data_IF_365844148767
#
_entry.id   IF_365844148767
#
_cell.length_a   1.000
_cell.length_b   1.000
_cell.length_c   1.000
_cell.angle_alpha   90.00
_cell.angle_beta   90.00
_cell.angle_gamma   90.00
#
_symmetry.space_group_name_H-M   'P 1'
#
loop_
_entity.id
_entity.type
_entity.pdbx_description
1 polymer ?
#
# COMPACT_ATOMS: atom_id res chain seq x y z
N UNK A 1 1.36 1.78 -14.60
CA UNK A 1 1.13 1.01 -15.44
C UNK A 1 -0.46 0.28 -14.75
N UNK A 2 -1.39 0.89 -15.55
CA UNK A 2 -2.67 0.42 -15.33
C UNK A 2 -2.75 -1.11 -15.58
N UNK A 3 -2.76 -2.05 -14.09
CA UNK A 3 -2.79 -3.43 -14.48
C UNK A 3 -4.17 -3.55 -15.70
N UNK A 4 -3.68 -3.76 -16.37
CA UNK A 4 -5.03 -4.64 -17.09
C UNK A 4 -5.77 -5.48 -16.24
N UNK A 5 -7.45 -5.18 -15.88
CA UNK A 5 -8.23 -5.78 -14.81
C UNK A 5 -8.02 -7.58 -15.78
N UNK A 6 -7.99 -8.36 -15.35
CA UNK A 6 -8.16 -9.58 -15.72
C UNK A 6 -9.68 -9.61 -15.73
N UNK A 7 -10.04 -9.91 -17.60
CA UNK A 7 -11.34 -9.97 -17.74
C UNK A 7 -11.15 -11.73 -17.94
N UNK A 8 -12.48 -11.60 -16.48
CA UNK A 8 -13.19 -13.04 -16.24
C UNK A 8 -14.16 -13.37 -17.42
N UNK A 9 -12.92 -14.72 -17.64
CA UNK A 9 -14.01 -14.68 -19.08
C UNK A 9 -14.80 -15.93 -18.12
N UNK A 10 -16.16 -15.26 -18.35
CA UNK A 10 -17.13 -16.93 -17.71
C UNK A 10 -17.67 -17.78 -18.89
N UNK A 11 -17.17 -19.06 -18.57
CA UNK A 11 -17.77 -20.12 -19.23
C UNK A 11 -18.84 -20.63 -19.06
N UNK A 12 -20.03 -20.84 -19.91
CA UNK A 12 -21.37 -21.60 -19.27
C UNK A 12 -20.78 -22.97 -19.75
N UNK A 13 -21.08 -23.65 -18.87
CA UNK A 13 -20.82 -24.71 -18.37
C UNK A 13 -22.34 -26.12 -18.81
N UNK A 14 -23.33 -25.43 -18.34
CA UNK A 14 -24.25 -26.04 -18.95
C UNK A 14 -25.83 -24.88 -18.98
N UNK A 15 -26.96 -25.12 -19.03
CA UNK A 15 -28.15 -24.36 -19.85
C UNK A 15 -29.47 -25.31 -18.59
N UNK A 16 -29.53 -25.46 -17.56
CA UNK A 16 -30.73 -26.07 -17.09
C UNK A 16 -31.90 -25.43 -16.70
N UNK A 17 -33.50 -26.17 -16.77
CA UNK A 17 -34.41 -26.07 -16.39
C UNK A 17 -34.46 -26.92 -15.01
N UNK A 18 -34.99 -26.27 -14.03
CA UNK A 18 -34.66 -26.50 -12.80
C UNK A 18 -36.62 -27.47 -12.51
N UNK A 19 -36.13 -28.81 -11.94
CA UNK A 19 -36.86 -29.50 -12.03
C UNK A 19 -36.69 -30.97 -11.61
N UNK A 20 -37.97 -31.22 -10.61
CA UNK A 20 -37.33 -32.96 -10.00
C UNK A 20 -36.54 -34.15 -10.84
N UNK A 21 -36.97 -33.71 -11.77
CA UNK A 21 -36.28 -34.92 -13.02
C UNK A 21 -35.25 -34.37 -13.62
N UNK A 22 -34.64 -33.23 -13.02
CA UNK A 22 -33.02 -32.55 -13.33
C UNK A 22 -32.21 -32.98 -12.50
N UNK A 23 -32.36 -33.07 -11.11
CA UNK A 23 -31.52 -33.80 -10.07
C UNK A 23 -30.34 -34.23 -10.59
N UNK A 24 -30.08 -35.29 -11.07
CA UNK A 24 -28.80 -36.06 -11.61
C UNK A 24 -27.91 -35.34 -12.88
N UNK A 25 -28.81 -34.54 -13.53
CA UNK A 25 -27.83 -33.45 -14.45
C UNK A 25 -27.23 -32.57 -13.74
N UNK A 26 -27.99 -31.63 -12.79
CA UNK A 26 -27.91 -30.49 -11.70
C UNK A 26 -26.65 -31.10 -11.08
N UNK A 27 -26.75 -31.87 -10.53
CA UNK A 27 -25.46 -32.67 -10.18
C UNK A 27 -24.16 -32.71 -10.64
N UNK A 28 -24.41 -33.30 -12.25
CA UNK A 28 -23.27 -33.68 -12.50
C UNK A 28 -22.68 -31.94 -13.16
N UNK A 29 -23.78 -31.43 -13.60
CA UNK A 29 -23.21 -30.04 -14.12
C UNK A 29 -22.39 -29.24 -12.98
N UNK A 30 -23.08 -29.09 -11.41
CA UNK A 30 -22.16 -28.24 -10.65
C UNK A 30 -21.21 -28.79 -10.24
N UNK A 31 -20.62 -30.49 -10.23
CA UNK A 31 -19.74 -31.00 -10.32
C UNK A 31 -18.28 -30.74 -11.33
N UNK A 32 -18.89 -30.41 -12.52
CA UNK A 32 -18.24 -29.71 -13.13
C UNK A 32 -17.52 -28.44 -13.56
N UNK A 33 -18.71 -27.80 -13.08
CA UNK A 33 -18.58 -26.08 -13.18
C UNK A 33 -17.65 -26.15 -11.94
N UNK A 34 -17.88 -26.78 -10.48
CA UNK A 34 -16.50 -26.60 -9.68
C UNK A 34 -15.38 -26.88 -9.55
N UNK A 35 -15.11 -28.07 -10.76
CA UNK A 35 -14.04 -28.59 -11.24
C UNK A 35 -13.24 -28.05 -12.56
N UNK A 36 -14.05 -26.60 -13.43
CA UNK A 36 -13.20 -25.77 -14.24
C UNK A 36 -13.05 -25.15 -14.01
N UNK A 37 -13.67 -24.12 -12.31
CA UNK A 37 -13.36 -23.08 -11.75
C UNK A 37 -12.86 -23.79 -10.47
N UNK A 38 -11.99 -24.49 -10.64
CA UNK A 38 -10.92 -24.64 -9.42
C UNK A 38 -11.66 -24.66 -8.34
N UNK A 39 -13.36 -24.94 -7.70
CA UNK A 39 -13.79 -25.01 -6.48
C UNK A 39 -14.70 -23.76 -6.76
N UNK A 40 -14.58 -23.11 -7.23
CA UNK A 40 -15.68 -21.42 -7.73
C UNK A 40 -16.54 -21.60 -8.79
N UNK A 41 -17.63 -21.09 -8.78
CA UNK A 41 -18.52 -21.28 -10.17
C UNK A 41 -19.51 -20.09 -9.92
N UNK A 42 -20.53 -19.77 -10.33
CA UNK A 42 -22.00 -18.70 -10.59
C UNK A 42 -23.08 -19.42 -11.32
N UNK A 43 -24.17 -19.32 -10.35
CA UNK A 43 -25.54 -19.66 -10.97
C UNK A 43 -26.02 -18.34 -11.65
N UNK A 44 -26.49 -18.43 -13.04
CA UNK A 44 -26.87 -17.19 -13.27
C UNK A 44 -28.89 -18.07 -13.55
N UNK A 45 -29.56 -16.77 -12.84
CA UNK A 45 -30.89 -17.28 -12.81
C UNK A 45 -31.89 -16.41 -14.23
N UNK A 46 -31.92 -16.70 -15.07
CA UNK A 46 -32.68 -15.77 -15.76
C UNK A 46 -33.94 -15.72 -15.93
N UNK A 47 -34.62 -15.53 -14.72
CA UNK A 47 -36.06 -15.41 -14.91
C UNK A 47 -36.21 -14.46 -13.92
N UNK A 48 -35.07 -14.01 -13.36
CA UNK A 48 -34.60 -12.71 -11.96
C UNK A 48 -33.40 -12.10 -12.19
N UNK A 49 -33.31 -12.62 -13.43
CA UNK A 49 -31.88 -11.98 -14.14
C UNK A 49 -30.78 -11.71 -12.66
N UNK A 50 -30.65 -12.63 -12.19
CA UNK A 50 -29.89 -12.88 -10.49
C UNK A 50 -28.78 -13.78 -10.71
N UNK A 51 -27.24 -13.00 -10.41
CA UNK A 51 -26.28 -14.09 -10.43
C UNK A 51 -25.78 -14.39 -8.72
N UNK A 52 -25.63 -15.33 -8.29
CA UNK A 52 -25.25 -15.41 -7.34
C UNK A 52 -23.69 -16.92 -7.36
N UNK A 53 -23.11 -16.57 -6.73
CA UNK A 53 -21.33 -17.16 -6.08
C UNK A 53 -21.44 -18.07 -5.41
N UNK A 54 -20.69 -19.59 -6.11
CA UNK A 54 -20.76 -20.76 -4.95
C UNK A 54 -19.22 -21.10 -5.02
N UNK A 55 -18.48 -21.41 -4.08
CA UNK A 55 -16.85 -21.36 -3.73
C UNK A 55 -16.93 -22.58 -2.92
N UNK A 56 -15.83 -23.13 -3.18
CA UNK A 56 -15.43 -24.50 -2.11
C UNK A 56 -14.66 -23.58 -0.81
N UNK A 57 -14.09 -22.26 -1.57
CA UNK A 57 -12.97 -21.77 -0.67
C UNK A 57 -13.38 -20.53 -0.45
N UNK A 58 -12.83 -19.33 1.14
CA UNK A 58 -13.66 -17.80 1.26
C UNK A 58 -13.72 -17.56 0.39
N UNK A 59 -15.26 -17.46 0.21
CA UNK A 59 -15.57 -16.49 -1.06
C UNK A 59 -16.41 -15.11 -0.57
N UNK A 60 -17.13 -14.15 -1.10
CA UNK A 60 -17.99 -13.40 -0.86
C UNK A 60 -18.85 -13.91 -2.27
N UNK A 61 -20.31 -14.53 -1.35
CA UNK A 61 -21.45 -14.49 -1.89
C UNK A 61 -21.85 -13.42 -2.96
N UNK A 62 -21.63 -11.77 -2.42
CA UNK A 62 -22.42 -11.14 -3.55
C UNK A 62 -21.09 -10.67 -4.47
N UNK A 63 -20.19 -10.19 -4.09
CA UNK A 63 -19.21 -9.94 -4.83
C UNK A 63 -18.67 -11.38 -5.75
N UNK A 64 -18.12 -12.23 -5.75
CA UNK A 64 -17.48 -13.23 -6.04
C UNK A 64 -15.83 -13.01 -5.77
N UNK A 65 -15.74 -12.38 -4.99
CA UNK A 65 -13.84 -12.25 -4.35
C UNK A 65 -13.68 -13.36 -3.35
N UNK A 66 -12.66 -13.81 -4.14
CA UNK A 66 -12.62 -15.36 -3.30
C UNK A 66 -11.02 -15.13 -2.46
N UNK A 67 -11.11 -15.88 -1.60
CA UNK A 67 -9.86 -15.61 -0.12
C UNK A 67 -8.92 -16.56 -0.40
N UNK A 68 -7.48 -16.86 -0.26
CA UNK A 68 -7.05 -18.21 -0.07
C UNK A 68 -7.35 -18.50 1.24
N UNK A 69 -7.15 -20.14 1.83
CA UNK A 69 -7.58 -20.32 2.97
C UNK A 69 -6.93 -19.99 4.17
N UNK A 70 -6.37 -19.82 4.78
CA UNK A 70 -5.68 -19.13 5.75
C UNK A 70 -4.45 -20.04 6.08
N UNK A 71 -3.61 -19.60 6.40
CA UNK A 71 -2.16 -20.25 6.54
C UNK A 71 -1.19 -19.38 7.47
N UNK A 72 -0.76 -20.29 8.16
CA UNK A 72 0.64 -19.71 9.39
C UNK A 72 1.07 -18.23 8.43
N UNK A 73 1.72 -18.16 7.46
CA UNK A 73 2.15 -17.05 6.63
C UNK A 73 1.00 -16.05 6.08
N UNK A 74 -0.05 -16.04 6.12
CA UNK A 74 -1.25 -15.29 5.86
C UNK A 74 -0.83 -13.79 6.97
N UNK A 75 -0.38 -14.38 8.36
CA UNK A 75 -1.00 -13.43 9.62
C UNK A 75 0.64 -13.10 9.55
N UNK A 76 1.91 -13.68 8.82
CA UNK A 76 2.53 -12.88 9.11
C UNK A 76 3.28 -11.67 8.06
N UNK A 77 3.96 -10.62 8.67
CA UNK A 77 4.05 -9.51 7.92
C UNK A 77 5.81 -9.74 7.54
N UNK A 78 6.42 -10.72 8.15
CA UNK A 78 7.92 -11.23 6.96
C UNK A 78 7.35 -12.21 6.23
N UNK A 79 6.14 -12.53 5.66
CA UNK A 79 5.77 -13.55 4.35
C UNK A 79 5.37 -12.78 3.07
N UNK A 80 5.91 -12.65 2.02
CA UNK A 80 4.84 -12.09 1.03
C UNK A 80 3.44 -12.07 0.96
N UNK A 81 3.15 -13.20 1.31
CA UNK A 81 1.44 -13.79 1.78
C UNK A 81 0.60 -12.38 2.07
N UNK A 82 1.44 -12.58 3.66
CA UNK A 82 0.74 -11.74 5.04
C UNK A 82 0.96 -10.20 5.15
N UNK A 83 2.19 -9.88 4.52
CA UNK A 83 3.08 -8.50 4.00
C UNK A 83 2.03 -7.80 3.74
N UNK A 84 1.84 -6.20 3.78
CA UNK A 84 1.08 -5.45 3.02
C UNK A 84 2.13 -4.56 2.10
N UNK A 85 1.60 -4.87 0.80
CA UNK A 85 2.30 -4.93 -0.47
C UNK A 85 2.96 -3.17 -0.53
N UNK A 86 2.24 -2.61 0.25
CA UNK A 86 2.84 -0.87 0.18
C UNK A 86 3.95 -0.71 0.62
N UNK A 87 4.27 -1.21 2.24
CA UNK A 87 5.09 -0.76 2.66
C UNK A 87 6.29 -2.75 2.87
N UNK A 88 5.55 -3.21 2.33
CA UNK A 88 6.52 -4.79 2.04
C UNK A 88 6.69 -5.13 3.91
N UNK A 89 5.63 -5.01 4.81
CA UNK A 89 5.82 -5.94 5.94
C UNK A 89 6.03 -4.77 6.91
N UNK A 90 7.20 -3.45 7.04
CA UNK A 90 7.49 -2.65 7.33
C UNK A 90 6.84 -1.76 8.25
N UNK A 91 5.12 -1.39 8.22
CA UNK A 91 4.10 -1.06 8.69
C UNK A 91 4.44 0.96 8.61
N UNK A 92 5.19 1.03 7.88
CA UNK A 92 5.85 2.71 8.03
C UNK A 92 6.23 2.91 6.36
N UNK A 93 5.97 4.10 5.89
CA UNK A 93 6.04 4.47 4.62
C UNK A 93 7.33 5.82 4.81
N UNK A 94 8.25 5.62 4.07
CA UNK A 94 9.54 7.51 3.81
C UNK A 94 8.44 8.35 3.20
N UNK A 95 7.90 9.25 3.22
CA UNK A 95 7.50 10.10 2.38
C UNK A 95 8.66 11.65 2.86
N UNK A 96 8.79 12.05 1.59
CA UNK A 96 9.32 13.69 1.32
C UNK A 96 8.71 14.48 2.66
N UNK A 97 9.43 15.47 3.11
CA UNK A 97 9.12 16.45 4.25
C UNK A 97 9.16 17.75 3.73
N UNK A 98 8.35 18.55 3.18
CA UNK A 98 7.90 19.60 2.48
C UNK A 98 9.36 20.76 3.79
N UNK A 99 9.02 20.68 5.00
CA UNK A 99 9.87 21.59 5.60
C UNK A 99 11.33 20.99 5.59
N UNK A 100 11.87 20.31 5.40
CA UNK A 100 13.30 19.64 5.36
C UNK A 100 13.80 19.93 3.83
N UNK A 101 12.49 19.84 2.94
CA UNK A 101 12.67 20.48 1.32
C UNK A 101 13.53 22.14 1.17
N UNK A 102 12.92 22.33 1.72
CA UNK A 102 12.04 24.23 1.79
C UNK A 102 12.53 25.05 3.23
N UNK A 103 13.63 24.73 3.98
CA UNK A 103 13.74 24.84 5.31
C UNK A 103 12.93 26.35 5.84
N UNK A 104 13.13 27.33 4.87
CA UNK A 104 13.19 28.67 4.87
C UNK A 104 12.40 29.06 3.49
N UNK A 105 10.83 29.50 3.83
CA UNK A 105 9.95 30.16 2.96
C UNK A 105 10.68 31.03 2.82
N UNK A 106 10.97 32.08 3.77
CA UNK A 106 11.87 33.50 3.35
C UNK A 106 12.51 33.88 1.86
N UNK A 107 13.45 32.48 1.68
CA UNK A 107 14.44 32.70 0.47
C UNK A 107 13.66 32.70 -0.62
N UNK A 108 14.35 32.95 -1.83
CA UNK A 108 13.97 32.70 -3.34
C UNK A 108 14.67 31.11 -3.48
N UNK A 109 14.45 30.53 -4.78
CA UNK A 109 15.21 29.60 -5.35
C UNK A 109 16.43 29.72 -6.01
N UNK A 110 16.94 31.27 -6.06
CA UNK A 110 17.99 31.46 -6.26
C UNK A 110 18.95 31.71 -5.44
N UNK A 111 18.29 31.87 -4.58
CA UNK A 111 19.01 31.90 -2.72
C UNK A 111 19.06 30.51 -2.11
N UNK A 112 18.61 29.46 -3.08
CA UNK A 112 18.94 28.39 -2.20
C UNK A 112 17.40 27.79 -1.09
N UNK A 113 16.25 28.40 -1.22
CA UNK A 113 15.13 27.66 -0.73
C UNK A 113 15.13 26.27 -0.67
N UNK A 114 15.43 25.86 -2.10
CA UNK A 114 15.07 24.53 -2.15
C UNK A 114 16.54 23.66 -2.02
N UNK A 115 16.95 23.07 -0.96
CA UNK A 115 18.01 22.60 -0.38
C UNK A 115 18.55 21.59 -1.23
N UNK A 116 17.80 21.03 -1.51
CA UNK A 116 18.31 19.66 -2.03
C UNK A 116 18.76 19.69 -3.94
N UNK A 117 18.63 21.34 -3.89
CA UNK A 117 18.94 22.08 -5.69
C UNK A 117 20.40 22.98 -5.22
N UNK A 118 20.06 23.13 -3.83
CA UNK A 118 21.18 24.46 -3.99
C UNK A 118 20.70 25.78 -4.57
N UNK A 119 22.02 26.41 -4.47
CA UNK A 119 21.94 27.81 -5.04
C UNK A 119 22.03 27.95 -6.30
N UNK A 120 21.71 28.75 -7.00
CA UNK A 120 21.46 28.92 -8.40
C UNK A 120 22.85 29.44 -9.21
N UNK A 121 22.46 28.21 -10.17
CA UNK A 121 23.72 27.79 -10.69
C UNK A 121 23.36 28.20 -12.80
N UNK A 122 24.34 28.51 -13.53
CA UNK A 122 23.38 28.28 -14.87
C UNK A 122 23.53 27.06 -15.50
N UNK A 123 22.60 26.38 -15.08
CA UNK A 123 22.60 25.08 -15.20
C UNK A 123 21.02 25.07 -15.80
N UNK A 124 21.12 23.32 -16.90
CA UNK A 124 19.41 23.38 -17.04
C UNK A 124 18.71 22.67 -16.15
N UNK A 125 18.98 22.58 -14.84
CA UNK A 125 18.03 22.50 -14.37
C UNK A 125 17.19 23.73 -13.79
N UNK A 126 18.07 24.85 -13.35
CA UNK A 126 17.33 26.00 -13.13
C UNK A 126 16.62 27.05 -14.22
N UNK A 127 17.26 26.51 -15.28
CA UNK A 127 16.42 26.61 -16.90
C UNK A 127 14.89 26.24 -16.96
N UNK A 128 14.73 25.00 -16.00
CA UNK A 128 13.53 24.30 -16.01
C UNK A 128 12.64 25.19 -15.41
N UNK A 129 13.17 25.09 -14.36
CA UNK A 129 12.57 26.04 -13.08
C UNK A 129 12.19 27.81 -13.75
N UNK A 130 13.18 28.47 -14.26
CA UNK A 130 12.79 29.84 -15.22
C UNK A 130 11.58 29.45 -16.11
N UNK A 131 11.55 28.06 -16.85
CA UNK A 131 10.44 27.94 -17.52
C UNK A 131 9.02 27.75 -16.95
N UNK A 132 9.19 27.15 -15.74
CA UNK A 132 8.01 26.62 -14.52
C UNK A 132 7.44 28.15 -14.34
N UNK A 133 8.49 28.94 -13.59
CA UNK A 133 7.98 30.18 -13.28
C UNK A 133 7.37 31.03 -14.61
N UNK A 134 7.66 31.32 -15.80
CA UNK A 134 7.28 31.93 -16.67
C UNK A 134 5.52 30.93 -16.86
N UNK A 135 5.74 29.74 -16.65
CA UNK A 135 4.08 29.18 -16.85
C UNK A 135 3.49 29.34 -15.77
N UNK A 136 3.40 29.72 -14.64
CA UNK A 136 3.02 29.90 -13.36
C UNK A 136 3.22 31.06 -12.40
N UNK A 137 3.76 32.07 -13.03
CA UNK A 137 3.76 33.74 -13.14
C UNK A 137 4.53 33.64 -11.73
N UNK A 138 5.67 33.13 -11.80
CA UNK A 138 6.65 33.71 -10.74
C UNK A 138 8.20 34.05 -11.14
N UNK A 139 9.53 34.05 -10.09
CA UNK A 139 10.26 34.55 -10.45
C UNK A 139 11.42 33.90 -9.57
N UNK A 140 12.51 33.15 -10.12
CA UNK A 140 13.55 32.82 -9.37
C UNK A 140 13.60 33.49 -8.34
N UNK A 141 13.57 34.83 -8.15
CA UNK A 141 14.21 35.87 -7.40
C UNK A 141 12.86 35.94 -5.99
N UNK A 142 11.49 35.42 -6.61
CA UNK A 142 10.94 35.62 -5.33
C UNK A 142 10.63 34.96 -3.84
N UNK A 143 10.26 34.79 -2.95
CA UNK A 143 10.53 33.85 -1.85
C UNK A 143 9.27 33.00 -2.10
N UNK A 144 9.57 31.84 -1.74
CA UNK A 144 9.22 30.58 -2.28
C UNK A 144 7.83 30.56 -0.87
N UNK A 145 7.87 31.26 0.00
CA UNK A 145 6.45 31.02 0.65
C UNK A 145 5.28 32.25 -0.30
N UNK A 146 6.07 32.86 -1.01
CA UNK A 146 4.80 33.61 -1.95
C UNK A 146 4.31 33.34 -3.26
N UNK A 147 5.01 32.10 -3.77
CA UNK A 147 4.84 31.51 -5.07
C UNK A 147 3.35 31.01 -4.87
N UNK A 148 2.54 31.34 -5.85
CA UNK A 148 1.36 30.66 -6.75
C UNK A 148 1.31 29.44 -6.25
N UNK A 149 0.42 28.47 -5.44
CA UNK A 149 0.18 27.24 -5.17
C UNK A 149 0.27 26.18 -6.24
N UNK A 150 -0.01 26.63 -7.48
CA UNK A 150 0.49 25.69 -8.58
C UNK A 150 1.74 25.65 -8.92
N UNK A 151 2.47 26.85 -8.76
CA UNK A 151 3.50 26.94 -9.03
C UNK A 151 4.51 26.30 -8.34
N UNK A 152 4.30 26.45 -6.88
CA UNK A 152 4.91 25.84 -5.86
C UNK A 152 4.97 23.81 -5.83
N UNK A 153 3.71 23.37 -6.17
CA UNK A 153 3.28 22.43 -6.56
C UNK A 153 3.87 21.68 -7.79
N UNK A 154 4.39 22.32 -8.68
CA UNK A 154 5.00 22.08 -9.64
C UNK A 154 6.60 21.78 -9.39
N UNK A 155 7.05 22.93 -9.12
CA UNK A 155 8.28 23.04 -8.12
C UNK A 155 8.63 21.56 -8.07
N UNK A 156 7.62 21.45 -6.46
CA UNK A 156 7.88 19.81 -5.73
C UNK A 156 7.30 18.75 -6.69
N UNK A 157 6.58 18.77 -7.26
CA UNK A 157 6.04 17.23 -7.74
C UNK A 157 5.80 17.03 -9.04
N UNK A 158 6.65 18.17 -9.57
CA UNK A 158 6.12 18.48 -11.09
C UNK A 158 5.11 18.56 -11.92
N UNK A 159 5.39 18.80 -13.64
CA UNK A 159 4.32 19.57 -14.11
C UNK A 159 4.16 18.25 -15.16
N UNK A 160 3.05 17.97 -15.11
CA UNK A 160 2.21 16.71 -16.26
C UNK A 160 2.21 17.53 -17.77
N UNK A 161 2.45 18.41 -18.26
CA UNK A 161 2.79 19.21 -19.39
C UNK A 161 4.50 19.20 -19.76
N UNK A 162 5.11 18.97 -20.86
CA UNK A 162 6.76 18.99 -21.18
C UNK A 162 6.90 20.74 -21.06
N UNK A 163 8.28 21.15 -20.77
CA UNK A 163 8.26 22.57 -21.04
C UNK A 163 9.50 22.28 -22.16
N UNK A 164 9.33 23.58 -22.84
CA UNK A 164 10.02 23.93 -24.30
C UNK A 164 11.18 24.58 -23.48
N UNK A 165 12.79 23.40 -23.43
CA UNK A 165 13.62 24.61 -23.46
C UNK A 165 14.84 25.05 -24.55
N UNK A 166 15.35 26.41 -24.84
CA UNK A 166 16.06 26.58 -25.46
C UNK A 166 17.73 26.01 -25.16
N UNK A 167 18.76 25.04 -25.56
CA UNK A 167 19.92 23.79 -25.09
C UNK A 167 20.60 25.14 -25.54
N UNK A 168 20.52 25.74 -26.44
CA UNK A 168 21.89 26.70 -26.94
C UNK A 168 22.82 27.16 -26.06
N UNK A 169 22.36 27.79 -24.81
CA UNK A 169 23.43 28.19 -23.64
C UNK A 169 23.85 26.70 -23.38
N UNK A 170 23.61 25.58 -23.45
CA UNK A 170 23.95 24.69 -22.42
C UNK A 170 24.56 23.53 -22.92
N UNK A 171 24.39 23.41 -24.72
CA UNK A 171 24.57 22.13 -25.52
C UNK A 171 25.01 22.68 -26.80
N UNK A 172 26.19 22.15 -27.27
CA UNK A 172 26.91 22.61 -28.79
C UNK A 172 25.96 22.46 -29.71
N UNK A 173 24.43 21.27 -29.49
CA UNK A 173 23.58 20.90 -30.64
C UNK A 173 22.69 21.98 -30.52
N UNK A 174 22.21 22.83 -29.59
CA UNK A 174 21.12 23.85 -29.78
C UNK A 174 20.24 23.75 -30.91
N UNK A 175 18.88 23.96 -29.97
CA UNK A 175 17.74 24.23 -30.50
C UNK A 175 16.67 24.28 -29.38
N UNK A 176 15.18 24.17 -29.45
CA UNK A 176 14.49 23.84 -28.53
C UNK A 176 13.81 22.51 -28.34
N UNK A 177 14.02 21.79 -26.83
CA UNK A 177 13.92 20.87 -26.53
C UNK A 177 12.87 20.92 -25.47
N UNK A 178 11.99 19.52 -25.62
CA UNK A 178 10.88 19.30 -24.92
C UNK A 178 11.53 18.31 -23.74
N UNK A 179 11.28 18.64 -22.51
CA UNK A 179 11.65 18.26 -20.74
C UNK A 179 10.78 18.00 -19.96
N UNK A 180 10.53 16.63 -19.81
CA UNK A 180 9.51 16.80 -18.59
C UNK A 180 10.28 17.25 -17.33
N UNK A 181 9.51 17.60 -16.09
CA UNK A 181 9.91 18.32 -14.99
C UNK A 181 8.70 17.48 -14.09
N UNK A 182 9.77 16.34 -13.48
CA UNK A 182 9.10 15.66 -12.34
C UNK A 182 8.89 15.67 -11.00
N UNK A 183 9.97 17.20 -10.97
CA UNK A 183 9.51 17.41 -9.28
C UNK A 183 10.96 16.95 -8.78
N UNK A 184 11.04 18.04 -7.69
CA UNK A 184 12.15 17.90 -6.61
C UNK A 184 11.89 16.56 -5.91
N UNK A 185 10.82 15.85 -5.42
CA UNK A 185 10.63 14.90 -4.85
C UNK A 185 11.00 13.31 -6.06
N UNK A 186 10.71 13.92 -6.75
CA UNK A 186 11.73 12.93 -8.04
C UNK A 186 13.11 12.87 -7.80
N UNK A 187 13.13 13.98 -8.34
CA UNK A 187 14.95 14.46 -8.28
C UNK A 187 15.71 13.85 -7.66
N UNK A 188 15.28 13.92 -6.05
CA UNK A 188 15.80 13.24 -4.95
C UNK A 188 16.49 12.07 -5.20
N UNK A 189 14.87 11.45 -5.71
CA UNK A 189 15.05 10.06 -5.56
C UNK A 189 15.55 9.18 -6.89
N UNK A 190 16.11 10.32 -8.01
CA UNK A 190 17.09 10.08 -8.97
C UNK A 190 18.78 10.17 -8.88
N UNK A 191 18.71 11.00 -7.85
CA UNK A 191 20.17 11.45 -7.74
C UNK A 191 21.07 10.16 -8.13
N UNK A 192 22.31 10.49 -9.29
CA UNK A 192 23.59 8.92 -9.64
C UNK A 192 23.95 8.65 -8.60
N UNK A 193 23.80 8.27 -7.63
CA UNK A 193 24.48 7.61 -6.26
C UNK A 193 23.17 6.61 -6.03
N UNK A 194 22.63 6.20 -6.14
CA UNK A 194 21.29 5.61 -5.52
C UNK A 194 21.77 4.06 -4.54
N UNK A 195 23.19 3.83 -5.12
CA UNK A 195 23.64 2.57 -4.80
C UNK A 195 24.86 2.86 -3.63
N UNK A 196 25.11 4.30 -3.96
CA UNK A 196 25.86 4.67 -2.62
C UNK A 196 25.56 5.01 -1.59
N UNK A 197 26.31 4.45 0.09
CA UNK A 197 25.75 5.15 1.42
C UNK A 197 25.84 6.56 1.34
N UNK A 198 26.26 6.77 0.59
CA UNK A 198 26.14 8.41 0.58
C UNK A 198 25.43 9.45 -0.17
N UNK A 199 24.83 8.73 -1.02
CA UNK A 199 23.59 8.91 -1.72
C UNK A 199 22.23 8.70 -1.11
N UNK A 200 22.31 7.42 -0.59
CA UNK A 200 21.51 6.86 0.78
C UNK A 200 21.33 7.65 1.79
N UNK A 201 22.40 8.13 2.35
CA UNK A 201 22.38 8.97 3.29
C UNK A 201 21.90 10.78 3.53
N UNK A 202 22.05 11.39 1.93
CA UNK A 202 21.52 12.59 1.72
C UNK A 202 20.47 12.01 1.58
N UNK A 203 19.49 11.20 0.68
CA UNK A 203 18.69 11.19 0.76
C UNK A 203 17.60 11.36 1.77
N UNK A 204 17.83 10.43 3.05
CA UNK A 204 17.37 10.56 4.14
C UNK A 204 17.17 11.36 5.29
N UNK A 205 17.71 12.88 4.75
CA UNK A 205 17.57 14.27 5.59
C UNK A 205 16.54 14.83 4.96
N UNK A 206 15.97 14.41 3.79
CA UNK A 206 14.37 14.85 3.32
C UNK A 206 13.33 14.05 3.43
N UNK A 207 13.48 12.74 4.18
CA UNK A 207 12.38 11.76 4.72
C UNK A 207 12.16 11.58 6.13
N UNK A 208 10.75 11.97 6.47
CA UNK A 208 10.34 11.37 7.21
C UNK A 208 9.20 9.90 7.48
N UNK A 209 9.29 9.19 8.60
CA UNK A 209 8.46 8.31 8.45
C UNK A 209 7.09 8.23 8.68
N UNK A 210 6.40 8.01 8.06
CA UNK A 210 5.13 7.71 8.92
C UNK A 210 4.23 6.71 8.49
N UNK A 211 3.28 6.39 9.54
CA UNK A 211 2.47 5.23 9.62
C UNK A 211 2.22 5.10 7.94
N UNK A 212 2.20 3.67 7.27
CA UNK A 212 1.78 3.36 6.02
C UNK A 212 -0.02 3.41 5.68
N UNK A 213 0.27 4.33 4.83
CA UNK A 213 -1.36 5.07 4.42
C UNK A 213 -2.07 3.72 3.78
N UNK A 214 -1.68 2.27 3.42
CA UNK A 214 -2.41 1.62 3.09
C UNK A 214 -2.99 0.89 4.43
N UNK A 215 -1.81 0.24 5.36
CA UNK A 215 -2.35 -1.10 6.23
C UNK A 215 -2.69 0.38 7.97
N UNK A 216 -2.25 1.18 7.96
CA UNK A 216 -2.41 2.07 9.01
C UNK A 216 -1.27 1.19 10.55
N UNK A 217 -0.35 1.01 9.55
CA UNK A 217 1.00 0.15 10.71
C UNK A 217 0.57 -0.91 11.02
N UNK A 218 -0.44 -1.56 10.74
CA UNK A 218 -0.54 -3.15 11.03
C UNK A 218 0.58 -4.16 9.99
N UNK A 219 1.22 -3.53 9.74
CA UNK A 219 1.78 -4.38 8.36
C UNK A 219 1.18 -5.12 7.51
N UNK A 220 0.08 -5.97 7.48
CA UNK A 220 -0.30 -6.66 7.11
C UNK A 220 -1.18 -6.55 6.31
N UNK A 221 -1.92 -7.66 4.54
CA UNK A 221 -3.11 -7.17 4.16
C UNK A 221 -4.04 -7.12 4.81
N UNK A 222 -4.79 -6.22 3.97
CA UNK A 222 -6.39 -6.01 4.65
C UNK A 222 -7.14 -7.15 4.84
N UNK A 223 -6.62 -8.43 4.06
CA UNK A 223 -7.46 -9.47 4.50
C UNK A 223 -7.47 -10.68 5.60
N UNK A 224 -6.14 -10.40 5.90
CA UNK A 224 -5.13 -11.02 7.14
C UNK A 224 -6.24 -10.27 8.34
N UNK A 225 -6.68 -9.44 8.00
CA UNK A 225 -7.34 -8.38 9.39
C UNK A 225 -8.82 -8.68 9.44
N UNK A 226 -9.01 -9.13 8.60
CA UNK A 226 -10.71 -9.92 8.32
C UNK A 226 -11.12 -11.02 9.57
N UNK A 227 -9.99 -12.03 9.63
CA UNK A 227 -9.72 -12.99 10.76
C UNK A 227 -9.96 -12.65 12.26
N UNK A 228 -10.83 -12.28 13.01
CA UNK A 228 -11.25 -12.20 14.16
C UNK A 228 -11.15 -13.42 15.50
N UNK A 229 -10.77 -13.01 16.28
CA UNK A 229 -11.24 -13.81 17.85
C UNK A 229 -12.10 -12.96 18.69
N UNK A 230 -12.82 -12.58 19.31
CA UNK A 230 -13.59 -11.80 20.11
C UNK A 230 -13.78 -10.65 19.65
N UNK A 231 -13.36 -10.08 18.36
CA UNK A 231 -13.82 -9.03 17.59
C UNK A 231 -12.65 -8.68 17.21
N UNK A 232 -11.92 -8.72 17.65
CA UNK A 232 -10.28 -8.28 17.78
C UNK A 232 -9.68 -9.29 16.33
N UNK A 233 -8.84 -8.29 15.62
CA UNK A 233 -8.20 -8.73 14.57
C UNK A 233 -6.55 -9.01 15.38
N UNK A 234 -5.48 -9.95 14.44
CA UNK A 234 -4.09 -10.18 14.73
C UNK A 234 -3.31 -8.74 15.05
N UNK A 235 -3.85 -7.81 14.27
CA UNK A 235 -3.24 -6.38 14.35
C UNK A 235 -3.68 -5.83 15.63
N UNK A 236 -5.23 -6.00 16.25
CA UNK A 236 -5.72 -5.32 17.34
C UNK A 236 -4.77 -5.78 18.53
N UNK A 237 -4.73 -7.39 18.45
CA UNK A 237 -3.86 -7.82 19.01
C UNK A 237 -2.34 -7.70 19.22
N UNK A 238 -1.55 -7.40 18.71
CA UNK A 238 -0.17 -7.21 18.60
C UNK A 238 -0.34 -5.69 18.70
N UNK A 239 -1.15 -5.16 19.14
CA UNK A 239 -1.17 -3.13 19.23
C UNK A 239 -1.10 -3.16 21.05
N UNK A 240 -1.54 -4.39 21.89
CA UNK A 240 -1.83 -4.65 22.87
C UNK A 240 -0.34 -4.81 23.42
N UNK A 241 -0.99 -4.01 24.93
CA UNK A 241 0.04 -3.93 26.02
C UNK A 241 0.62 -5.69 26.40
N UNK A 242 1.39 -6.24 27.10
CA UNK A 242 1.44 -7.64 27.32
C UNK A 242 0.53 -7.81 28.65
N UNK A 243 0.27 -6.69 29.09
CA UNK A 243 -0.85 -6.99 30.12
C UNK A 243 -1.71 -7.20 29.72
N UNK A 244 -2.23 -6.30 28.66
CA UNK A 244 -3.58 -6.28 28.18
C UNK A 244 -4.20 -7.51 27.23
N UNK A 245 -2.74 -8.06 26.28
CA UNK A 245 -2.87 -9.25 26.07
C UNK A 245 -3.18 -10.40 26.64
N UNK A 246 -2.50 -10.45 27.98
CA UNK A 246 -2.27 -12.03 28.90
C UNK A 246 -3.51 -11.39 29.60
N UNK A 247 -4.38 -10.48 29.54
CA UNK A 247 -5.78 -10.37 30.57
C UNK A 247 -7.00 -11.01 29.41
N UNK A 248 -6.75 -11.12 28.08
CA UNK A 248 -7.21 -11.01 26.80
C UNK A 248 -7.06 -12.72 26.73
N UNK A 249 -5.82 -13.03 26.88
CA UNK A 249 -5.49 -14.67 26.44
C UNK A 249 -6.10 -15.10 27.56
N UNK A 250 -6.45 -14.41 28.97
CA UNK A 250 -7.25 -15.81 30.06
C UNK A 250 -8.64 -15.85 29.69
N UNK A 251 -9.29 -14.75 29.27
CA UNK A 251 -10.78 -15.07 28.39
C UNK A 251 -10.89 -15.48 27.26
N UNK A 252 -9.49 -15.82 26.52
CA UNK A 252 -10.23 -16.54 25.13
C UNK A 252 -10.83 -17.27 24.63
N UNK A 253 -10.96 -18.39 25.37
CA UNK A 253 -12.23 -19.79 25.45
C UNK A 253 -13.50 -19.16 25.59
N UNK A 254 -13.80 -18.38 25.68
CA UNK A 254 -15.43 -17.05 25.54
C UNK A 254 -15.73 -16.95 24.31
N UNK A 255 -14.60 -16.79 23.79
CA UNK A 255 -14.86 -16.31 21.92
C UNK A 255 -14.83 -16.97 21.18
N UNK A 256 -14.32 -19.11 21.66
CA UNK A 256 -14.52 -20.10 21.18
C UNK A 256 -15.85 -21.04 21.42
N UNK A 257 -15.72 -21.62 20.40
CA UNK A 257 -17.05 -22.95 20.14
C UNK A 257 -16.28 -24.15 20.81
N UNK A 258 -16.89 -24.85 21.08
CA UNK A 258 -16.20 -26.58 21.99
C UNK A 258 -15.49 -27.17 20.44
N UNK A 259 -15.44 -27.09 19.80
CA UNK A 259 -14.69 -27.52 18.30
C UNK A 259 -13.50 -26.75 18.26
N UNK A 260 -13.46 -25.59 18.22
CA UNK A 260 -12.45 -24.35 17.89
C UNK A 260 -11.59 -24.52 19.44
N UNK A 261 -12.01 -24.16 20.51
CA UNK A 261 -11.63 -24.65 21.42
C UNK A 261 -10.39 -26.16 21.74
N UNK A 262 -10.75 -27.10 21.51
CA UNK A 262 -10.00 -28.20 21.02
C UNK A 262 -9.07 -27.82 20.48
N UNK A 263 -9.22 -27.41 19.61
CA UNK A 263 -7.93 -26.96 18.60
C UNK A 263 -6.90 -26.16 18.81
N UNK A 264 -7.43 -24.90 19.70
CA UNK A 264 -6.93 -23.76 20.11
C UNK A 264 -5.75 -24.13 21.29
N UNK A 265 -6.46 -24.99 22.36
CA UNK A 265 -5.93 -25.19 23.49
C UNK A 265 -4.66 -25.29 24.38
N UNK A 266 -4.23 -26.08 23.52
CA UNK A 266 -2.72 -26.42 23.30
C UNK A 266 -2.01 -25.60 23.01
N UNK A 267 -2.17 -24.36 22.09
CA UNK A 267 -1.25 -23.37 21.76
C UNK A 267 -1.69 -22.38 22.83
N UNK A 268 -3.21 -21.95 23.38
CA UNK A 268 -3.09 -20.66 24.25
C UNK A 268 -2.84 -21.28 25.47
N UNK A 269 -2.71 -22.27 25.62
CA UNK A 269 -1.80 -23.22 27.26
C UNK A 269 -0.05 -22.30 26.79
N UNK A 270 0.33 -22.49 25.82
CA UNK A 270 2.12 -22.07 25.41
C UNK A 270 2.09 -20.84 25.68
N UNK A 271 1.02 -20.01 25.32
CA UNK A 271 1.07 -18.43 24.90
C UNK A 271 1.05 -17.71 26.46
N UNK A 272 -0.32 -18.39 26.87
CA UNK A 272 -0.43 -18.19 28.60
C UNK A 272 1.06 -18.60 29.46
N UNK A 273 1.69 -19.56 29.30
CA UNK A 273 3.22 -19.83 29.88
C UNK A 273 4.12 -18.81 29.16
N UNK A 274 4.46 -18.55 28.35
CA UNK A 274 5.24 -17.41 27.84
C UNK A 274 4.65 -16.27 28.46
N UNK A 275 3.68 -15.69 28.39
CA UNK A 275 3.53 -14.79 29.06
C UNK A 275 3.45 -14.43 30.47
N UNK A 276 3.43 -15.31 31.09
CA UNK A 276 3.65 -15.10 32.28
C UNK A 276 4.86 -15.50 32.54
N UNK A 277 5.98 -15.95 31.82
CA UNK A 277 7.67 -15.78 31.95
C UNK A 277 7.76 -14.37 31.88
N UNK A 278 7.20 -13.34 30.70
CA UNK A 278 7.53 -12.46 30.32
C UNK A 278 6.96 -11.22 31.74
N UNK A 279 6.07 -11.39 32.14
CA UNK A 279 5.51 -10.55 32.84
C UNK A 279 5.88 -10.55 34.64
N UNK A 280 6.24 -12.17 34.50
CA UNK A 280 7.86 -12.02 35.70
C UNK A 280 9.50 -11.46 35.51
N UNK A 281 9.41 -11.41 34.26
CA UNK A 281 10.99 -11.26 34.11
C UNK A 281 10.94 -9.45 34.03
N UNK A 282 9.39 -9.14 33.40
CA UNK A 282 9.06 -7.50 33.45
C UNK A 282 9.24 -6.52 34.49
N UNK A 283 8.56 -7.48 35.81
CA UNK A 283 8.34 -6.69 37.24
C UNK A 283 9.29 -7.13 37.86
N UNK A 284 10.93 -7.66 37.24
CA UNK A 284 12.13 -7.47 38.09
C UNK A 284 12.80 -6.14 37.30
N UNK A 285 12.68 -5.19 36.38
CA UNK A 285 12.98 -4.55 35.80
C UNK A 285 12.94 -2.98 35.95
N UNK A 286 12.62 -2.66 37.38
CA UNK A 286 12.26 -1.74 37.97
C UNK A 286 13.12 -1.39 39.61
#
# INVERSE_FOLDING_TARGET
>A
SRGLGDVYKRQVVDRLVVGEEARDRVMTSLRESLRQGKGTMAVYDYGTEQQRFYSRHLMCPSTGIAFEDPAPHTFSFNSPQGACPHCNGLGEEAVFDVGKIIPDMGLSLREGAVEPLGKYRNNMLFAILEMLGRRYDFTLDDPVGSLPEPGLNAVLYGDSEPLTINLSEFSSSGGNHLVSWEGVAEYIGRTEDEDSKRGQKWREQFLVYRKCSVCGGSRLKKEALQFRIGGKSIADVSAMSISEFSEWVAHIEDYMDDKEWKIAQEVVKEIRERLRFLMDVGSVSY
#
